data_IF_253700320971
#
_entry.id   IF_253700320971
#
_cell.length_a   1.000
_cell.length_b   1.000
_cell.length_c   1.000
_cell.angle_alpha   90.00
_cell.angle_beta   90.00
_cell.angle_gamma   90.00
#
_symmetry.space_group_name_H-M   'P 1'
#
loop_
_entity.id
_entity.type
_entity.pdbx_description
1 polymer ?
#
# COMPACT_ATOMS: atom_id res chain seq x y z
N UNK A 1 -18.93 -28.48 27.04
CA UNK A 1 -19.26 -27.02 26.52
C UNK A 1 -18.32 -26.02 26.92
N UNK A 2 -17.36 -25.98 28.26
CA UNK A 2 -16.86 -25.39 28.96
C UNK A 2 -15.36 -25.28 28.24
N UNK A 3 -15.08 -26.16 27.81
CA UNK A 3 -13.69 -26.02 27.27
C UNK A 3 -13.17 -24.95 25.95
N UNK A 4 -14.68 -25.30 25.07
CA UNK A 4 -14.86 -24.35 24.02
C UNK A 4 -15.07 -22.59 24.54
N UNK A 5 -15.74 -22.38 25.21
CA UNK A 5 -15.77 -20.87 25.99
C UNK A 5 -14.72 -20.68 26.44
N UNK A 6 -13.86 -21.14 27.08
CA UNK A 6 -12.45 -20.70 27.15
C UNK A 6 -11.58 -20.48 25.82
N UNK A 7 -11.84 -21.23 24.87
CA UNK A 7 -10.67 -21.00 23.63
C UNK A 7 -11.43 -19.65 23.05
N UNK A 8 -12.96 -19.63 22.90
CA UNK A 8 -13.47 -18.19 22.32
C UNK A 8 -12.92 -17.10 23.08
N UNK A 9 -12.93 -17.17 24.28
CA UNK A 9 -12.35 -15.61 25.37
C UNK A 9 -11.33 -15.44 24.91
N UNK A 10 -10.17 -16.62 24.73
CA UNK A 10 -8.80 -15.71 24.88
C UNK A 10 -8.70 -15.87 23.21
N UNK A 11 -9.49 -16.21 22.50
CA UNK A 11 -9.20 -15.80 21.08
C UNK A 11 -10.08 -14.03 20.87
N UNK A 12 -10.61 -13.77 21.53
CA UNK A 12 -11.31 -12.66 21.40
C UNK A 12 -10.10 -11.69 22.35
N UNK A 13 -9.56 -11.79 23.22
CA UNK A 13 -8.81 -11.40 23.98
C UNK A 13 -7.64 -10.66 23.23
N UNK A 14 -6.76 -11.85 22.26
CA UNK A 14 -5.77 -11.86 21.44
C UNK A 14 -6.39 -11.26 20.25
N UNK A 15 -7.57 -11.00 19.78
CA UNK A 15 -7.81 -9.94 18.60
C UNK A 15 -7.76 -9.31 18.70
N UNK A 16 -8.46 -8.72 20.43
CA UNK A 16 -8.64 -7.35 20.93
C UNK A 16 -7.31 -6.44 21.26
N UNK A 17 -6.27 -7.23 22.30
CA UNK A 17 -5.05 -6.99 22.03
C UNK A 17 -3.75 -6.47 20.79
N UNK A 18 -4.40 -7.50 20.23
CA UNK A 18 -3.53 -7.00 18.47
C UNK A 18 -4.07 -6.33 18.20
N UNK A 19 -5.55 -6.10 17.90
CA UNK A 19 -5.72 -4.40 17.51
C UNK A 19 -5.66 -3.20 18.39
N UNK A 20 -5.70 -3.33 19.43
CA UNK A 20 -4.73 -1.91 20.52
C UNK A 20 -3.00 -2.06 20.27
N UNK A 21 -2.63 -2.90 20.01
CA UNK A 21 -1.29 -2.56 19.79
C UNK A 21 -1.10 -3.03 18.28
N UNK A 22 -1.90 -2.26 17.56
CA UNK A 22 -1.48 -1.75 15.95
C UNK A 22 -1.39 -0.27 15.93
N UNK A 23 -0.39 0.24 16.16
CA UNK A 23 0.39 1.35 16.08
C UNK A 23 -0.36 2.11 15.02
N UNK A 24 -0.89 3.12 15.86
CA UNK A 24 -2.10 4.11 15.06
C UNK A 24 -1.14 4.99 14.01
N UNK A 25 -1.66 5.30 12.75
CA UNK A 25 -0.79 5.87 11.93
C UNK A 25 -0.03 7.32 11.97
N UNK A 26 -0.62 8.13 13.06
CA UNK A 26 -0.20 9.15 13.93
C UNK A 26 1.24 8.45 14.39
N UNK A 27 1.27 7.58 15.17
CA UNK A 27 2.27 7.27 15.94
C UNK A 27 3.02 6.35 15.27
N UNK A 28 2.88 5.81 14.16
CA UNK A 28 3.91 4.98 13.68
C UNK A 28 4.50 6.82 12.79
N UNK A 29 3.89 7.60 11.69
CA UNK A 29 4.77 8.98 11.73
C UNK A 29 5.57 9.00 12.92
N UNK A 30 5.26 9.39 14.29
CA UNK A 30 5.94 10.45 15.13
C UNK A 30 7.45 9.22 15.16
N UNK A 31 6.68 7.36 15.54
CA UNK A 31 8.06 6.91 15.51
C UNK A 31 9.08 6.60 14.80
N UNK A 32 8.64 6.69 13.41
CA UNK A 32 9.32 7.28 12.42
C UNK A 32 10.29 8.35 12.13
N UNK A 33 9.70 9.10 12.37
CA UNK A 33 10.28 10.65 12.75
C UNK A 33 11.15 10.74 13.87
N UNK A 34 10.63 9.93 15.21
CA UNK A 34 11.95 10.44 16.05
C UNK A 34 13.26 9.32 15.78
N UNK A 35 13.03 7.77 14.86
CA UNK A 35 13.88 7.04 14.44
C UNK A 35 15.01 7.78 13.62
N UNK A 36 14.35 8.93 12.61
CA UNK A 36 15.34 9.26 11.83
C UNK A 36 16.16 10.26 12.25
N UNK A 37 15.54 11.18 13.53
CA UNK A 37 16.02 11.97 14.25
C UNK A 37 17.60 11.19 14.85
N UNK A 38 16.95 10.30 15.47
CA UNK A 38 17.91 9.49 16.44
C UNK A 38 19.37 8.67 15.32
N UNK A 39 18.75 7.77 14.13
CA UNK A 39 19.73 7.91 13.14
C UNK A 39 20.74 8.86 12.98
N UNK A 40 19.80 9.96 12.60
CA UNK A 40 21.22 11.39 12.03
C UNK A 40 22.01 11.71 13.15
N UNK A 41 21.29 11.56 14.34
CA UNK A 41 22.95 11.82 15.64
C UNK A 41 23.85 10.55 15.44
N UNK A 42 23.22 9.04 15.44
CA UNK A 42 23.91 8.45 15.49
C UNK A 42 25.63 8.75 14.94
N UNK A 43 24.76 8.79 13.22
CA UNK A 43 25.62 8.93 12.16
C UNK A 43 26.27 9.53 12.02
N UNK A 44 26.06 10.68 13.00
CA UNK A 44 27.28 12.21 12.71
C UNK A 44 28.05 11.32 14.45
N UNK A 45 27.55 11.42 15.21
CA UNK A 45 28.48 10.46 16.32
C UNK A 45 29.99 9.37 15.93
N UNK A 46 29.14 8.21 15.37
CA UNK A 46 30.03 7.55 14.23
C UNK A 46 30.97 8.03 13.18
N UNK A 47 30.15 8.96 12.44
CA UNK A 47 31.33 9.52 11.24
C UNK A 47 32.84 10.34 12.33
N UNK A 48 32.41 10.71 13.28
CA UNK A 48 33.44 11.38 14.21
C UNK A 48 34.22 10.93 15.07
N UNK A 49 33.70 9.74 15.35
CA UNK A 49 34.47 8.79 16.36
C UNK A 49 35.52 7.53 15.36
N UNK A 50 34.73 7.56 13.74
CA UNK A 50 35.79 7.31 12.75
C UNK A 50 36.79 8.37 12.18
N UNK A 51 36.78 9.33 12.02
CA UNK A 51 37.81 10.36 11.82
C UNK A 51 38.89 10.74 13.52
N UNK A 52 38.41 10.35 14.50
CA UNK A 52 39.08 10.59 15.98
C UNK A 52 39.94 9.06 16.13
N UNK A 53 39.35 7.67 15.75
CA UNK A 53 40.56 6.33 15.96
C UNK A 53 41.25 6.79 14.31
N UNK A 54 40.78 7.24 13.40
CA UNK A 54 41.87 7.30 11.95
C UNK A 54 43.06 7.87 12.15
N UNK A 55 42.65 8.74 12.72
CA UNK A 55 43.66 10.23 12.63
C UNK A 55 44.77 9.41 14.16
N UNK A 56 43.90 9.12 15.68
CA UNK A 56 44.91 8.35 16.35
C UNK A 56 45.67 7.05 15.88
N UNK A 57 45.16 6.59 15.10
CA UNK A 57 46.18 5.01 14.64
C UNK A 57 47.50 5.63 13.51
N UNK A 58 46.92 6.82 12.60
CA UNK A 58 47.90 7.40 12.17
C UNK A 58 48.89 8.08 12.29
N UNK A 59 48.77 8.69 13.42
CA UNK A 59 49.88 9.57 14.70
C UNK A 59 50.61 8.20 15.10
N UNK A 60 49.99 7.19 15.74
CA UNK A 60 50.76 6.00 16.61
C UNK A 60 51.82 5.32 15.13
N UNK A 61 51.02 4.75 14.07
CA UNK A 61 51.87 4.54 13.16
C UNK A 61 53.11 5.49 12.50
N UNK A 62 53.03 6.76 12.76
CA UNK A 62 53.98 7.62 12.56
C UNK A 62 55.15 7.22 13.17
N UNK A 63 54.81 7.18 14.59
CA UNK A 63 55.45 7.43 15.81
C UNK A 63 56.41 6.16 15.85
N UNK A 64 56.48 5.54 15.19
CA UNK A 64 56.98 3.98 15.52
C UNK A 64 56.55 3.15 16.50
N UNK A 65 55.38 3.20 16.74
CA UNK A 65 54.44 2.95 18.14
C UNK A 65 53.93 1.97 17.70
N UNK A 66 53.71 1.08 16.28
CA UNK A 66 52.68 0.36 15.64
C UNK A 66 52.89 -1.45 16.11
N UNK A 67 54.25 -1.59 16.36
CA UNK A 67 54.85 -2.98 15.97
C UNK A 67 54.60 -3.58 17.38
N UNK A 68 54.00 -3.48 18.39
CA UNK A 68 53.68 -4.14 19.26
C UNK A 68 52.54 -3.48 20.72
N UNK A 69 52.12 -2.32 20.29
CA UNK A 69 51.30 -1.64 21.32
C UNK A 69 49.77 -2.13 21.59
N UNK A 70 49.72 -2.76 22.65
CA UNK A 70 48.56 -3.02 23.13
C UNK A 70 47.77 -1.98 22.98
N UNK A 71 48.03 -0.37 23.14
CA UNK A 71 47.23 0.84 22.30
C UNK A 71 47.23 0.87 21.05
N UNK A 72 47.89 0.88 20.30
CA UNK A 72 47.22 0.35 18.80
C UNK A 72 46.44 -0.58 17.94
N UNK A 73 46.54 -1.88 18.44
CA UNK A 73 45.72 -2.77 18.52
C UNK A 73 44.29 -2.16 19.36
N UNK A 74 44.12 -1.56 20.48
CA UNK A 74 42.95 -0.88 20.72
C UNK A 74 41.98 0.37 19.89
N UNK A 75 43.03 0.68 19.64
CA UNK A 75 42.67 1.89 18.56
C UNK A 75 42.06 1.45 17.20
N UNK A 76 43.05 0.83 16.65
CA UNK A 76 42.54 -0.33 15.45
C UNK A 76 41.10 -0.97 15.65
N UNK A 77 40.84 -1.67 16.60
CA UNK A 77 39.78 -2.28 17.04
C UNK A 77 38.42 -1.46 17.43
N UNK A 78 38.92 0.10 17.91
CA UNK A 78 37.46 0.85 17.71
C UNK A 78 37.13 1.97 16.42
N UNK A 79 38.51 2.13 15.82
CA UNK A 79 38.47 2.66 14.42
C UNK A 79 37.55 1.52 13.50
N UNK A 80 37.59 0.39 13.26
CA UNK A 80 36.70 -1.08 12.65
C UNK A 80 35.46 -0.53 13.17
N UNK A 81 35.35 -1.04 14.96
CA UNK A 81 33.94 -0.73 15.17
C UNK A 81 33.07 0.79 14.76
N UNK A 82 33.44 1.19 15.03
CA UNK A 82 33.06 2.82 14.24
C UNK A 82 32.92 2.68 12.85
N UNK A 83 33.59 2.35 11.71
CA UNK A 83 33.21 2.00 10.45
C UNK A 83 32.11 1.03 10.19
N UNK A 84 32.02 -0.06 11.31
CA UNK A 84 30.83 -1.20 11.13
C UNK A 84 29.57 -0.26 11.91
N UNK A 85 29.55 0.18 13.38
CA UNK A 85 28.60 1.22 13.37
C UNK A 85 28.07 1.90 12.70
N UNK A 86 28.76 2.62 11.70
CA UNK A 86 28.46 3.81 10.65
C UNK A 86 27.71 3.06 9.63
N UNK A 87 28.09 2.05 9.21
CA UNK A 87 27.52 1.05 7.97
C UNK A 87 26.47 0.96 8.25
N UNK A 88 26.17 -0.12 9.94
CA UNK A 88 24.68 -0.67 10.25
C UNK A 88 24.15 0.77 10.24
N UNK A 89 24.32 2.00 10.70
CA UNK A 89 23.24 3.27 10.73
C UNK A 89 23.01 3.52 9.14
N UNK A 90 23.84 3.19 8.53
CA UNK A 90 23.22 3.65 6.98
C UNK A 90 22.66 3.60 6.34
N UNK A 91 22.43 1.12 6.71
CA UNK A 91 22.18 0.73 6.11
C UNK A 91 20.13 0.71 6.76
N UNK A 92 20.53 1.54 8.18
CA UNK A 92 19.11 1.26 8.77
C UNK A 92 18.57 2.60 8.38
N UNK A 93 19.05 3.68 7.57
CA UNK A 93 18.57 4.67 6.80
C UNK A 93 18.21 4.71 5.34
N UNK A 94 18.80 3.39 5.18
CA UNK A 94 17.95 3.13 3.64
C UNK A 94 16.66 2.55 4.24
N UNK A 95 16.45 1.35 4.56
CA UNK A 95 15.65 0.91 4.83
C UNK A 95 14.20 1.41 5.59
N UNK A 96 14.63 3.14 6.04
CA UNK A 96 13.56 3.89 6.53
C UNK A 96 13.33 4.29 5.15
N UNK A 97 13.92 5.35 4.75
CA UNK A 97 13.55 5.27 3.18
C UNK A 97 12.99 4.90 2.29
N UNK A 98 13.19 3.62 2.01
CA UNK A 98 12.06 2.68 1.31
C UNK A 98 10.64 2.54 1.82
N UNK A 99 10.65 2.31 3.38
CA UNK A 99 9.27 2.37 3.66
C UNK A 99 8.90 3.81 3.76
N UNK A 100 9.46 4.95 3.43
CA UNK A 100 8.73 5.98 3.08
C UNK A 100 8.70 6.22 1.16
N UNK A 101 9.18 5.60 0.32
CA UNK A 101 9.17 5.22 -1.03
C UNK A 101 7.85 4.65 -1.27
N UNK A 102 7.82 3.26 -0.50
CA UNK A 102 6.72 2.16 -0.59
C UNK A 102 5.34 3.09 0.02
N UNK A 103 5.52 3.86 0.98
CA UNK A 103 3.78 4.73 1.22
C UNK A 103 3.98 5.85 0.43
N UNK A 104 4.47 6.25 -0.48
CA UNK A 104 4.34 7.55 -1.62
C UNK A 104 3.98 6.67 -3.00
N UNK A 105 4.33 5.30 -3.20
CA UNK A 105 4.55 5.12 -4.06
C UNK A 105 2.31 4.29 -4.47
N UNK A 106 2.06 3.78 -2.87
CA UNK A 106 0.81 3.41 -2.62
C UNK A 106 -0.55 4.18 -2.82
N UNK A 107 -0.15 5.79 -2.43
CA UNK A 107 -0.67 7.08 -2.58
C UNK A 107 -0.79 7.32 -3.58
N UNK A 108 -0.13 7.12 -4.66
CA UNK A 108 0.02 7.47 -5.97
C UNK A 108 -0.95 6.57 -6.87
N UNK A 109 -0.83 4.92 -6.30
CA UNK A 109 -1.50 4.15 -6.92
C UNK A 109 -3.46 4.75 -6.15
N UNK A 110 -3.41 5.18 -5.57
CA UNK A 110 -4.92 5.55 -4.76
C UNK A 110 -5.14 6.06 -5.46
N UNK A 111 -4.37 7.47 -5.97
CA UNK A 111 -5.02 8.75 -6.66
C UNK A 111 -5.28 8.34 -7.87
N UNK A 112 -4.64 7.60 -8.65
CA UNK A 112 -4.99 7.24 -10.36
C UNK A 112 -6.19 6.33 -9.58
N UNK A 113 -6.31 5.14 -8.58
CA UNK A 113 -7.57 4.57 -9.03
C UNK A 113 -8.64 5.53 -8.74
N UNK A 114 -8.23 6.48 -7.67
CA UNK A 114 -9.77 7.49 -7.43
C UNK A 114 -10.12 7.86 -8.89
N UNK A 115 -8.95 8.64 -9.52
CA UNK A 115 -9.88 9.04 -11.09
C UNK A 115 -10.14 8.23 -11.36
N UNK A 116 -9.64 7.02 -11.83
CA UNK A 116 -10.24 6.17 -12.81
C UNK A 116 -11.88 5.32 -12.47
N UNK A 117 -11.84 5.21 -11.17
CA UNK A 117 -12.99 4.82 -10.45
C UNK A 117 -14.40 6.27 -10.74
N UNK A 118 -13.96 7.72 -10.71
CA UNK A 118 -14.63 8.36 -11.07
C UNK A 118 -15.16 8.68 -12.63
N UNK A 119 -14.10 8.41 -13.53
CA UNK A 119 -13.87 8.40 -15.14
C UNK A 119 -14.74 7.18 -15.59
N UNK A 120 -14.84 6.12 -15.00
CA UNK A 120 -15.63 4.45 -15.05
C UNK A 120 -17.24 4.63 -14.49
N UNK A 121 -17.60 5.94 -13.81
CA UNK A 121 -19.05 6.01 -13.35
C UNK A 121 -19.44 6.97 -14.23
N UNK A 122 -18.89 7.70 -14.67
CA UNK A 122 -19.35 8.48 -15.92
C UNK A 122 -19.85 7.83 -17.00
N UNK A 123 -18.99 7.07 -17.51
CA UNK A 123 -19.09 5.88 -18.65
C UNK A 123 -20.09 5.06 -17.95
N UNK A 124 -20.55 4.62 -16.71
CA UNK A 124 -21.53 4.06 -17.11
C UNK A 124 -22.98 4.90 -16.33
N UNK A 125 -23.07 6.07 -15.88
CA UNK A 125 -23.84 6.69 -16.45
C UNK A 125 -24.28 7.26 -17.81
N UNK A 126 -23.62 7.08 -18.89
CA UNK A 126 -23.51 7.23 -19.90
C UNK A 126 -24.28 5.93 -20.51
N UNK A 127 -23.64 4.63 -20.16
CA UNK A 127 -23.78 3.59 -20.98
C UNK A 127 -25.25 3.42 -20.43
N UNK A 128 -25.76 3.35 -19.58
CA UNK A 128 -27.32 3.50 -18.93
C UNK A 128 -27.95 4.20 -19.24
N UNK A 129 -27.70 5.66 -19.93
CA UNK A 129 -28.76 6.30 -20.70
C UNK A 129 -28.62 5.26 -22.12
N UNK A 130 -27.70 4.98 -22.69
CA UNK A 130 -27.65 4.12 -23.78
C UNK A 130 -28.87 2.57 -23.84
N UNK A 131 -28.57 2.43 -22.59
CA UNK A 131 -29.06 1.35 -22.77
C UNK A 131 -31.25 0.82 -22.65
N UNK A 132 -31.09 2.37 -21.91
CA UNK A 132 -32.80 3.03 -21.48
C UNK A 132 -33.32 3.39 -22.69
N UNK A 133 -32.17 3.74 -23.74
CA UNK A 133 -32.94 4.19 -25.18
C UNK A 133 -32.82 3.04 -26.06
N UNK A 134 -32.22 1.88 -25.45
CA UNK A 134 -32.35 0.80 -26.52
C UNK A 134 -33.69 -0.53 -26.23
N UNK A 135 -34.07 0.45 -24.51
CA UNK A 135 -35.06 -0.90 -24.39
C UNK A 135 -36.44 -0.13 -24.46
N UNK A 136 -36.20 1.25 -24.63
CA UNK A 136 -37.56 2.20 -25.00
C UNK A 136 -37.68 1.44 -26.70
N UNK A 137 -36.77 1.43 -27.73
CA UNK A 137 -36.89 1.06 -29.34
C UNK A 137 -37.77 -0.04 -29.13
N UNK A 138 -36.83 -1.35 -28.39
CA UNK A 138 -37.42 -2.64 -28.15
C UNK A 138 -38.86 -2.58 -28.05
N UNK A 139 -39.29 -2.31 -26.87
CA UNK A 139 -40.71 -1.80 -26.63
C UNK A 139 -41.79 -1.29 -27.77
N UNK A 140 -40.90 -0.21 -28.11
CA UNK A 140 -42.01 -0.07 -29.40
C UNK A 140 -41.88 -0.93 -30.38
N UNK A 141 -40.95 -1.58 -31.08
CA UNK A 141 -40.80 -2.53 -31.95
C UNK A 141 -41.41 -3.69 -31.58
N UNK A 142 -41.53 -3.85 -29.94
CA UNK A 142 -42.83 -4.54 -29.89
C UNK A 142 -44.02 -4.75 -30.00
N UNK A 143 -44.72 -3.18 -29.90
CA UNK A 143 -45.91 -2.48 -29.84
C UNK A 143 -46.17 -2.69 -31.35
N UNK A 144 -45.18 -2.42 -32.31
CA UNK A 144 -45.52 -2.07 -33.55
C UNK A 144 -45.61 -3.70 -34.23
N UNK A 145 -45.22 -4.73 -33.73
CA UNK A 145 -45.22 -6.16 -33.80
C UNK A 145 -46.77 -6.29 -33.23
N UNK A 146 -46.88 -6.09 -32.54
CA UNK A 146 -48.22 -6.56 -31.47
C UNK A 146 -49.49 -6.17 -32.62
N UNK A 147 -49.56 -4.72 -33.15
CA UNK A 147 -50.23 -4.37 -33.80
C UNK A 147 -50.34 -4.84 -34.99
N UNK A 148 -49.39 -4.91 -35.99
CA UNK A 148 -49.38 -5.68 -37.39
C UNK A 148 -49.83 -7.50 -36.98
N UNK A 149 -50.04 -7.88 -36.24
CA UNK A 149 -50.16 -9.49 -35.24
C UNK A 149 -51.63 -9.23 -35.54
N UNK A 150 -52.13 -8.58 -34.71
CA UNK A 150 -53.76 -7.60 -34.63
C UNK A 150 -54.24 -7.64 -35.67
N UNK A 151 -53.60 -6.74 -36.81
CA UNK A 151 -54.55 -6.47 -38.14
C UNK A 151 -54.36 -7.58 -38.71
N UNK A 152 -53.23 -8.58 -38.80
CA UNK A 152 -53.37 -9.72 -39.47
C UNK A 152 -54.44 -10.58 -39.01
N UNK A 153 -54.48 -10.84 -37.91
CA UNK A 153 -55.69 -11.72 -37.12
C UNK A 153 -57.00 -11.28 -37.81
N UNK A 154 -57.75 -9.82 -37.32
CA UNK A 154 -58.74 -9.17 -38.40
C UNK A 154 -58.93 -9.57 -39.53
N UNK A 155 -58.05 -9.61 -40.16
CA UNK A 155 -57.86 -9.83 -41.46
C UNK A 155 -58.59 -11.36 -42.01
N UNK A 156 -57.43 -12.06 -41.07
CA UNK A 156 -58.17 -13.70 -41.09
C UNK A 156 -59.26 -13.81 -40.99
N UNK A 157 -60.04 -13.19 -39.40
CA UNK A 157 -61.11 -13.31 -38.91
C UNK A 157 -62.41 -12.85 -40.03
N UNK A 158 -61.69 -11.62 -40.87
CA UNK A 158 -62.80 -11.32 -42.05
C UNK A 158 -63.10 -11.89 -43.29
N UNK A 159 -62.12 -13.39 -43.28
CA UNK A 159 -62.13 -13.86 -44.01
C UNK A 159 -63.11 -15.19 -44.09
N UNK A 160 -62.93 -15.54 -42.89
CA UNK A 160 -63.46 -17.07 -42.85
C UNK A 160 -64.69 -16.58 -42.64
N UNK A 161 -65.28 -15.34 -42.14
CA UNK A 161 -66.36 -14.84 -42.30
C UNK A 161 -67.14 -14.54 -43.54
N UNK A 162 -66.24 -14.71 -44.54
CA UNK A 162 -66.80 -14.56 -45.73
C UNK A 162 -67.38 -15.94 -46.39
N UNK A 163 -66.40 -17.00 -46.27
CA UNK A 163 -66.62 -18.23 -46.13
C UNK A 163 -67.71 -19.24 -45.67
N UNK A 164 -68.94 -18.46 -44.72
CA UNK A 164 -69.86 -18.66 -44.11
C UNK A 164 -71.05 -18.40 -44.30
N UNK A 165 -71.03 -18.33 -45.66
CA UNK A 165 -72.21 -17.66 -46.24
C UNK A 165 -72.26 -18.17 -47.91
#
# INVERSE_FOLDING_TARGET
>A
MTSLVGVFSTAVIIAVLAQKLLLNRWEKYVHNFVLNIQLSKEQKMHAANVVKFALKVWCMRHKNASGSSIQYIRAQRQLFQSIHSLHRVKQQQAKLVDRCIDHIDLLAIQRNTSVQTYESADQLKMMKVKVNNIEEKLIEMNTNMNNTINDIHKKLDMLLDKDSK
#
